data_IF_224189734154
#
_entry.id   IF_224189734154
#
_cell.length_a   1.000
_cell.length_b   1.000
_cell.length_c   1.000
_cell.angle_alpha   90.00
_cell.angle_beta   90.00
_cell.angle_gamma   90.00
#
_symmetry.space_group_name_H-M   'P 1'
#
loop_
_entity.id
_entity.type
_entity.pdbx_description
1 polymer ?
#
# COMPACT_ATOMS: atom_id res chain seq x y z
N UNK A 1 23.02 1.66 10.20
CA UNK A 1 22.18 1.28 10.51
C UNK A 1 22.20 -1.00 10.55
N UNK A 2 22.31 -1.22 10.91
CA UNK A 2 22.13 -3.13 10.81
C UNK A 2 20.80 -3.30 10.33
N UNK A 3 20.66 -4.63 9.22
CA UNK A 3 19.39 -4.76 8.58
C UNK A 3 18.80 -5.49 10.14
N UNK A 4 19.55 -5.91 11.06
CA UNK A 4 18.88 -6.59 12.02
C UNK A 4 17.99 -5.67 12.98
N UNK A 5 19.09 -4.12 13.11
CA UNK A 5 18.04 -3.17 13.77
C UNK A 5 17.16 -2.86 13.27
N UNK A 6 17.62 -2.84 11.38
CA UNK A 6 15.98 -1.99 10.98
C UNK A 6 14.93 -2.68 10.79
N UNK A 7 15.46 -4.02 11.41
CA UNK A 7 14.19 -5.53 11.14
C UNK A 7 12.99 -4.96 12.51
N UNK A 8 14.14 -4.56 13.65
CA UNK A 8 13.31 -4.34 14.88
C UNK A 8 12.34 -3.28 15.01
N UNK A 9 13.33 -1.99 14.56
CA UNK A 9 12.09 -1.02 14.51
C UNK A 9 11.00 -1.16 13.48
N UNK A 10 11.16 -2.13 12.05
CA UNK A 10 10.07 -2.39 11.46
C UNK A 10 8.92 -3.38 12.36
N UNK A 11 9.37 -4.29 12.73
CA UNK A 11 8.23 -5.19 13.74
C UNK A 11 7.56 -4.21 14.95
N UNK A 12 8.62 -3.54 16.18
CA UNK A 12 7.79 -2.31 16.50
C UNK A 12 6.72 -1.22 15.79
N UNK A 13 7.14 -0.92 14.76
CA UNK A 13 6.53 -0.05 14.40
C UNK A 13 5.17 -0.51 12.95
N UNK A 14 5.58 -1.67 12.27
CA UNK A 14 4.55 -2.10 11.76
C UNK A 14 3.50 -2.78 12.03
N UNK A 15 3.32 -2.87 13.10
CA UNK A 15 2.27 -3.28 14.07
C UNK A 15 0.57 -3.78 13.55
N UNK A 16 0.07 -4.57 13.98
CA UNK A 16 -1.80 -4.78 13.11
C UNK A 16 -2.33 -3.79 13.19
N UNK A 17 -2.12 -3.08 14.50
CA UNK A 17 -2.91 -1.74 14.78
C UNK A 17 -3.13 -0.69 13.26
N UNK A 18 -1.27 -0.35 13.03
CA UNK A 18 -0.57 -0.06 12.05
C UNK A 18 -1.56 -0.02 10.91
N UNK A 19 -1.25 -1.69 10.71
CA UNK A 19 -1.89 -2.06 8.92
C UNK A 19 -3.21 -1.42 9.23
N UNK A 20 -3.99 -1.88 10.25
CA UNK A 20 -5.59 -1.88 9.91
C UNK A 20 -5.58 -0.24 9.97
N UNK A 21 -5.04 0.86 10.80
CA UNK A 21 -5.07 2.30 10.07
C UNK A 21 -4.69 2.85 8.52
N UNK A 22 -3.83 2.05 8.45
CA UNK A 22 -3.65 2.24 7.06
C UNK A 22 -4.15 1.53 6.12
N UNK A 23 -5.07 0.49 6.42
CA UNK A 23 -5.58 -0.28 5.13
C UNK A 23 -7.05 0.46 5.06
N UNK A 24 -7.39 1.75 5.94
CA UNK A 24 -8.55 2.42 6.36
C UNK A 24 -8.46 3.81 5.31
N UNK A 25 -7.08 3.86 5.55
CA UNK A 25 -6.00 5.19 5.02
C UNK A 25 -6.52 5.26 3.22
N UNK A 26 -5.33 3.94 2.69
CA UNK A 26 -5.69 3.00 1.16
C UNK A 26 -7.40 3.33 0.82
N UNK A 27 -7.96 2.78 1.47
CA UNK A 27 -9.59 2.34 0.85
C UNK A 27 -9.88 3.77 0.65
N UNK A 28 -9.78 4.51 1.53
CA UNK A 28 -10.21 6.20 1.37
C UNK A 28 -9.61 6.61 0.03
N UNK A 29 -8.37 6.49 -0.37
CA UNK A 29 -7.82 6.81 -1.33
C UNK A 29 -7.90 6.27 -2.74
N UNK A 30 -7.95 5.25 -2.31
CA UNK A 30 -8.95 4.44 -4.00
C UNK A 30 -10.06 4.73 -4.38
N UNK A 31 -10.81 5.20 -3.15
CA UNK A 31 -12.38 5.88 -3.32
C UNK A 31 -12.40 7.21 -3.72
N UNK A 32 -11.35 7.97 -3.46
CA UNK A 32 -10.79 9.20 -4.07
C UNK A 32 -11.01 9.29 -5.60
N UNK A 33 -9.88 7.70 -5.74
CA UNK A 33 -9.42 7.78 -7.34
C UNK A 33 -10.34 7.46 -7.87
N UNK A 34 -11.04 6.51 -7.36
CA UNK A 34 -12.48 6.11 -8.01
C UNK A 34 -13.21 7.29 -8.73
N UNK A 35 -13.39 7.87 -7.52
CA UNK A 35 -14.40 8.74 -7.90
C UNK A 35 -14.23 10.14 -8.76
N UNK A 36 -12.62 10.50 -8.55
CA UNK A 36 -11.90 11.07 -9.97
C UNK A 36 -12.04 10.98 -11.23
N UNK A 37 -11.83 9.46 -11.17
CA UNK A 37 -12.00 8.61 -12.67
C UNK A 37 -13.26 8.99 -13.26
N UNK A 38 -14.40 8.67 -12.50
CA UNK A 38 -15.33 8.68 -13.03
C UNK A 38 -16.03 10.50 -13.05
N UNK A 39 -15.60 10.79 -12.35
CA UNK A 39 -15.88 12.26 -12.63
C UNK A 39 -15.41 12.81 -13.92
N UNK A 40 -14.15 12.27 -14.18
CA UNK A 40 -13.16 12.77 -15.55
C UNK A 40 -13.99 11.69 -16.95
N UNK A 41 -14.94 10.86 -16.54
CA UNK A 41 -15.80 10.56 -17.32
C UNK A 41 -17.34 10.64 -17.72
N UNK A 42 -17.70 12.03 -16.71
CA UNK A 42 -18.83 12.54 -16.66
C UNK A 42 -20.03 11.57 -16.03
N UNK A 43 -19.33 10.76 -15.15
CA UNK A 43 -20.12 9.84 -14.57
C UNK A 43 -19.88 9.70 -13.12
N UNK A 44 -20.04 10.71 -12.15
CA UNK A 44 -19.35 11.07 -11.00
C UNK A 44 -20.47 10.25 -9.59
N UNK A 45 -21.78 10.24 -10.39
CA UNK A 45 -22.97 9.52 -9.40
C UNK A 45 -22.91 8.14 -9.81
N UNK A 46 -22.20 7.56 -10.93
CA UNK A 46 -22.17 5.93 -10.71
C UNK A 46 -22.27 5.36 -9.41
N UNK A 47 -21.22 5.68 -8.50
CA UNK A 47 -20.52 5.42 -7.70
C UNK A 47 -21.96 5.07 -6.19
N UNK A 48 -22.89 5.55 -6.69
CA UNK A 48 -23.70 6.23 -5.68
C UNK A 48 -25.50 5.27 -6.11
N UNK A 49 -25.32 4.72 -7.91
CA UNK A 49 -25.87 4.23 -8.49
C UNK A 49 -26.51 2.29 -7.63
N UNK A 50 -27.52 2.01 -7.17
CA UNK A 50 -27.33 1.06 -6.13
C UNK A 50 -27.62 -0.18 -7.58
N UNK A 51 -27.59 -0.56 -8.84
CA UNK A 51 -27.11 -0.75 -9.86
C UNK A 51 -25.82 -1.47 -10.24
N UNK A 52 -24.95 -0.26 -9.61
CA UNK A 52 -23.45 -0.31 -10.03
C UNK A 52 -23.13 -1.39 -8.46
N UNK A 53 -23.67 -1.34 -7.66
CA UNK A 53 -23.04 -2.16 -6.43
C UNK A 53 -23.95 -3.36 -6.44
N UNK A 54 -24.64 -3.75 -7.44
CA UNK A 54 -25.51 -4.85 -8.22
C UNK A 54 -24.81 -5.66 -8.88
N UNK A 55 -24.35 -4.88 -9.67
CA UNK A 55 -23.46 -5.21 -10.77
C UNK A 55 -21.93 -5.51 -10.30
N UNK A 56 -21.70 -4.80 -9.39
CA UNK A 56 -19.71 -5.03 -8.72
C UNK A 56 -20.02 -6.10 -8.27
N UNK A 57 -21.31 -6.79 -7.13
CA UNK A 57 -21.40 -8.03 -6.23
C UNK A 57 -21.50 -8.94 -7.60
N UNK A 58 -22.27 -8.84 -8.52
CA UNK A 58 -21.95 -9.95 -9.35
C UNK A 58 -20.76 -9.71 -9.96
N UNK A 59 -20.02 -9.37 -9.67
CA UNK A 59 -18.59 -9.24 -10.82
C UNK A 59 -17.60 -10.19 -9.72
N UNK A 60 -18.10 -9.66 -8.21
CA UNK A 60 -17.15 -9.91 -7.10
C UNK A 60 -17.26 -11.79 -7.15
N UNK A 61 -18.99 -12.24 -7.03
CA UNK A 61 -19.11 -13.40 -7.10
C UNK A 61 -18.57 -14.41 -8.74
N UNK A 62 -17.71 -13.47 -9.92
CA UNK A 62 -17.98 -13.92 -10.99
C UNK A 62 -16.04 -14.07 -11.31
N UNK A 63 -15.50 -13.05 -10.50
CA UNK A 63 -14.06 -13.11 -10.73
C UNK A 63 -13.29 -12.78 -9.47
N UNK A 64 -11.83 -13.39 -9.30
CA UNK A 64 -11.05 -12.50 -8.21
C UNK A 64 -11.15 -10.95 -8.87
N UNK A 65 -11.38 -10.74 -7.36
CA UNK A 65 -11.84 -8.67 -8.01
C UNK A 65 -9.80 -8.05 -8.14
N UNK A 66 -9.63 -7.46 -8.41
CA UNK A 66 -8.93 -6.22 -8.66
C UNK A 66 -8.18 -5.52 -6.96
N UNK A 67 -9.38 -5.77 -6.33
CA UNK A 67 -9.27 -5.29 -5.39
C UNK A 67 -8.43 -5.68 -3.86
N UNK A 68 -9.04 -7.36 -3.81
CA UNK A 68 -8.02 -8.39 -3.35
C UNK A 68 -6.30 -8.20 -3.53
N UNK A 69 -5.94 -8.48 -4.75
CA UNK A 69 -4.67 -8.17 -4.79
C UNK A 69 -3.87 -6.72 -4.13
N UNK A 70 -4.76 -5.50 -3.96
CA UNK A 70 -3.98 -4.50 -3.64
C UNK A 70 -4.22 -5.08 -2.08
N UNK A 71 -4.93 -5.45 -1.54
CA UNK A 71 -4.91 -5.63 0.12
C UNK A 71 -3.50 -6.95 0.25
N UNK A 72 -3.67 -7.45 -0.67
CA UNK A 72 -2.83 -8.75 -0.71
C UNK A 72 -1.02 -8.34 -0.53
N UNK A 73 -1.62 -7.53 -1.72
CA UNK A 73 -0.13 -6.88 -1.97
C UNK A 73 0.27 -6.00 -0.45
N UNK A 74 -0.69 -5.48 0.14
CA UNK A 74 -0.07 -4.83 1.61
C UNK A 74 0.06 -5.65 2.70
N UNK A 75 -0.26 -7.03 2.98
CA UNK A 75 -0.15 -7.88 3.75
C UNK A 75 1.51 -8.33 3.21
N UNK A 76 1.61 -8.29 2.16
CA UNK A 76 2.75 -9.11 1.64
C UNK A 76 4.08 -8.48 1.97
N UNK A 77 3.56 -7.14 1.69
CA UNK A 77 4.53 -5.92 2.45
C UNK A 77 5.10 -5.66 3.44
N UNK A 78 4.19 -5.85 4.50
CA UNK A 78 3.75 -5.98 5.83
C UNK A 78 4.40 -7.01 6.62
N UNK A 79 4.77 -8.07 6.11
CA UNK A 79 4.72 -9.08 6.42
C UNK A 79 6.87 -9.33 6.11
N UNK A 80 6.46 -9.23 4.81
CA UNK A 80 8.07 -9.25 4.22
C UNK A 80 9.05 -8.23 5.27
N UNK A 81 8.61 -6.82 5.19
CA UNK A 81 9.30 -5.76 5.57
C UNK A 81 9.68 -6.41 7.12
N UNK A 82 8.48 -7.17 7.83
CA UNK A 82 8.68 -7.43 9.58
C UNK A 82 9.46 -8.71 9.69
N UNK A 83 9.30 -9.43 8.89
CA UNK A 83 9.71 -10.73 9.54
C UNK A 83 11.04 -11.46 8.50
N UNK A 84 10.97 -10.87 7.20
CA UNK A 84 12.34 -11.04 5.97
C UNK A 84 11.47 -11.98 4.94
N UNK A 85 11.78 -12.07 3.75
CA UNK A 85 11.62 -12.48 2.64
C UNK A 85 12.04 -13.48 2.58
N UNK A 86 11.28 -14.81 1.07
CA UNK A 86 12.18 -16.04 0.97
C UNK A 86 12.71 -15.87 -0.17
N UNK A 87 12.93 -16.63 -1.01
CA UNK A 87 13.61 -16.64 -2.68
C UNK A 87 12.27 -16.39 -3.62
N UNK A 88 11.03 -16.78 -2.86
CA UNK A 88 10.05 -16.83 -4.02
C UNK A 88 9.27 -15.47 -3.43
N UNK A 89 9.16 -14.87 -2.08
CA UNK A 89 9.25 -13.47 -2.11
C UNK A 89 9.44 -12.52 -2.86
N UNK A 90 10.94 -12.39 -3.17
CA UNK A 90 11.76 -11.72 -4.06
C UNK A 90 11.12 -11.59 -5.68
N UNK A 91 10.54 -12.73 -6.27
CA UNK A 91 9.82 -12.89 -7.14
C UNK A 91 8.17 -12.40 -7.27
N UNK A 92 7.96 -12.11 -6.36
CA UNK A 92 6.85 -11.24 -5.86
C UNK A 92 6.77 -10.00 -6.12
N UNK A 93 7.77 -9.47 -5.08
CA UNK A 93 8.13 -7.92 -4.72
C UNK A 93 7.57 -6.86 -6.24
N UNK A 94 8.12 -7.75 -7.33
CA UNK A 94 8.11 -6.54 -8.92
C UNK A 94 6.61 -6.98 -8.99
N UNK A 95 5.57 -7.54 -8.58
CA UNK A 95 4.51 -7.78 -9.24
C UNK A 95 3.39 -7.22 -7.92
N UNK A 96 3.58 -7.18 -6.57
CA UNK A 96 2.87 -6.65 -5.77
C UNK A 96 3.77 -5.23 -5.52
N UNK A 97 4.46 -4.41 -6.18
CA UNK A 97 4.88 -3.01 -6.37
C UNK A 97 4.23 -2.50 -7.07
N UNK A 98 3.96 -3.48 -8.11
CA UNK A 98 2.97 -2.72 -9.30
C UNK A 98 1.72 -2.61 -9.19
N UNK A 99 1.05 -3.66 -8.27
CA UNK A 99 0.01 -3.19 -7.74
C UNK A 99 -0.40 -2.48 -6.98
N UNK A 100 0.72 -1.54 -6.09
CA UNK A 100 0.25 -0.75 -5.00
C UNK A 100 0.24 0.50 -6.31
N UNK A 101 1.23 0.43 -6.96
CA UNK A 101 1.59 1.87 -7.89
C UNK A 101 0.71 2.16 -8.60
N UNK A 102 0.01 1.23 -9.38
CA UNK A 102 -0.46 1.35 -10.01
C UNK A 102 -2.22 1.71 -9.87
N UNK A 103 -2.92 1.02 -8.43
CA UNK A 103 -4.05 0.98 -7.96
C UNK A 103 -4.02 2.26 -7.09
N UNK A 104 -2.65 2.71 -7.00
CA UNK A 104 -3.16 4.43 -5.69
C UNK A 104 -2.78 5.42 -6.68
N UNK A 105 -1.89 5.24 -7.91
CA UNK A 105 -0.97 6.53 -8.57
C UNK A 105 -1.29 6.51 -9.63
N UNK A 106 -1.75 5.45 -10.59
CA UNK A 106 -1.79 5.73 -11.54
C UNK A 106 -2.97 6.62 -12.17
N UNK A 107 -2.98 7.59 -12.78
CA UNK A 107 -4.06 8.93 -13.44
C UNK A 107 -4.67 8.22 -14.27
N UNK A 108 -5.68 8.67 -14.28
CA UNK A 108 -7.01 8.46 -15.81
C UNK A 108 -6.28 7.79 -17.14
N UNK A 109 -5.20 9.04 -17.40
CA UNK A 109 -4.95 9.26 -18.73
C UNK A 109 -3.18 9.09 -18.92
N UNK A 110 -2.50 8.07 -18.03
CA UNK A 110 -1.52 7.66 -18.39
C UNK A 110 -0.88 6.56 -17.93
N UNK A 111 0.06 5.75 -18.22
CA UNK A 111 -0.18 4.44 -17.84
C UNK A 111 1.25 4.90 -16.91
N UNK A 112 1.81 5.64 -16.82
CA UNK A 112 2.93 5.55 -15.32
C UNK A 112 2.32 6.01 -14.04
N UNK A 113 2.55 5.53 -13.23
CA UNK A 113 2.10 5.77 -12.03
C UNK A 113 2.47 7.34 -11.25
N UNK A 114 2.41 8.23 -10.78
CA UNK A 114 2.99 9.37 -10.04
C UNK A 114 2.57 9.26 -8.60
N UNK A 115 3.78 8.80 -8.36
CA UNK A 115 3.81 8.03 -6.84
C UNK A 115 4.23 9.64 -6.18
N UNK A 116 3.61 10.40 -5.10
CA UNK A 116 3.93 11.48 -3.90
C UNK A 116 5.35 11.58 -3.28
N UNK A 117 6.09 12.60 -2.82
CA UNK A 117 7.07 12.08 -1.99
C UNK A 117 6.39 11.51 -0.35
N UNK A 118 5.58 12.03 -0.17
CA UNK A 118 4.77 12.03 1.47
C UNK A 118 4.07 10.39 1.24
N UNK A 119 3.90 9.84 0.17
CA UNK A 119 3.56 8.60 0.31
C UNK A 119 5.01 7.45 0.87
N UNK A 120 6.36 7.45 0.82
CA UNK A 120 7.00 6.97 1.54
C UNK A 120 7.67 7.37 2.83
N UNK A 121 6.60 8.06 3.08
CA UNK A 121 6.53 8.20 4.91
C UNK A 121 5.32 7.77 5.61
N UNK A 122 4.23 7.13 4.78
CA UNK A 122 3.37 6.86 5.10
C UNK A 122 3.74 4.83 5.46
N UNK A 123 3.20 4.40 6.59
CA UNK A 123 3.42 2.92 6.91
C UNK A 123 3.03 2.30 5.40
N UNK A 124 2.53 1.97 4.96
CA UNK A 124 2.81 1.22 3.63
C UNK A 124 3.79 1.99 2.63
N UNK A 125 4.17 2.82 2.31
CA UNK A 125 5.02 3.34 1.74
C UNK A 125 6.44 3.12 1.88
N UNK A 126 6.60 3.18 3.51
CA UNK A 126 7.86 2.45 4.12
C UNK A 126 8.34 1.33 4.03
N UNK A 127 7.58 0.09 3.99
CA UNK A 127 7.04 -1.14 3.56
C UNK A 127 7.66 -1.52 2.45
N UNK A 128 7.05 -0.75 1.66
CA UNK A 128 7.15 -1.12 0.18
C UNK A 128 8.42 -0.47 -0.18
N UNK A 129 9.58 0.68 0.40
CA UNK A 129 10.49 0.84 0.34
C UNK A 129 11.81 0.19 0.77
N UNK A 130 11.17 -0.38 2.22
CA UNK A 130 12.17 -1.37 2.83
C UNK A 130 12.52 -2.58 2.00
N UNK A 131 11.21 -2.75 1.55
CA UNK A 131 11.75 -5.05 0.95
C UNK A 131 11.80 -4.22 -0.27
N UNK A 132 11.85 -3.22 -1.36
CA UNK A 132 12.64 -3.14 -2.63
C UNK A 132 13.75 -2.57 -2.65
N UNK A 133 14.17 -2.04 -1.45
CA UNK A 133 15.32 -0.88 -1.61
C UNK A 133 16.33 -1.30 -0.71
N UNK A 134 15.71 -1.78 0.44
CA UNK A 134 17.16 -2.16 1.67
C UNK A 134 16.81 -1.09 2.69
N UNK A 135 17.50 -1.18 3.57
CA UNK A 135 17.58 -0.11 4.67
C UNK A 135 18.25 0.50 4.42
N UNK A 136 19.01 1.29 3.43
CA UNK A 136 20.07 1.90 3.21
C UNK A 136 18.99 3.28 2.44
N UNK A 137 17.88 2.79 1.82
CA UNK A 137 16.73 3.66 1.45
C UNK A 137 16.11 4.48 2.36
N UNK A 138 15.63 3.78 3.69
CA UNK A 138 14.70 3.73 4.70
C UNK A 138 15.75 4.33 5.72
N UNK A 139 16.82 4.95 5.61
CA UNK A 139 17.42 4.80 7.19
C UNK A 139 17.15 6.40 7.88
N UNK A 140 17.20 7.84 6.89
CA UNK A 140 16.13 8.52 7.41
C UNK A 140 15.21 8.42 8.74
N UNK A 141 13.93 7.44 7.88
CA UNK A 141 13.01 7.03 8.37
C UNK A 141 13.00 6.52 9.44
N UNK A 142 13.45 5.50 9.82
CA UNK A 142 13.69 4.27 10.57
C UNK A 142 14.57 4.62 11.76
N UNK A 143 15.42 6.07 11.34
CA UNK A 143 16.26 6.95 12.50
C UNK A 143 15.17 7.97 13.35
N UNK A 144 14.36 8.37 12.27
CA UNK A 144 12.48 9.17 13.12
C UNK A 144 11.91 7.86 14.11
N UNK A 145 11.52 7.21 13.46
CA UNK A 145 10.88 6.31 14.74
C UNK A 145 11.37 5.30 15.83
N UNK A 146 13.13 5.24 15.83
CA UNK A 146 13.70 5.00 16.85
C UNK A 146 13.64 6.13 17.61
N UNK A 147 13.51 7.50 17.38
CA UNK A 147 13.31 8.32 18.62
C UNK A 147 12.08 8.31 19.27
N UNK A 148 11.34 8.07 18.37
CA UNK A 148 9.77 8.47 18.55
C UNK A 148 9.54 7.09 19.37
N UNK A 149 9.72 6.41 19.37
CA UNK A 149 10.09 4.61 20.01
C UNK A 149 10.42 4.97 21.44
N UNK A 150 11.35 5.46 21.47
CA UNK A 150 12.38 6.43 22.91
C UNK A 150 11.50 7.37 23.56
N UNK A 151 11.00 8.24 23.00
CA UNK A 151 10.37 9.09 23.59
C UNK A 151 8.82 8.81 24.30
N UNK A 152 8.51 7.69 23.97
CA UNK A 152 7.46 7.25 24.90
C UNK A 152 6.98 5.79 25.24
N UNK A 153 8.66 5.70 26.01
CA UNK A 153 8.76 4.62 26.82
C UNK A 153 9.09 5.47 28.22
#
# INVERSE_FOLDING_TARGET
MSEDEARLIMQASLTDEVMRAERLRVVRAVHRQAVALLTALGLPDLLQDGRLSEQLARYETAHHIPGDHLWQAMQFFFRVAREGGDARDQTLIPHYASIVRQTLFAPAYRREPQIPDGFWETPLGLAVRFVEQGVTACEDTLQKLAREGESSS
#
